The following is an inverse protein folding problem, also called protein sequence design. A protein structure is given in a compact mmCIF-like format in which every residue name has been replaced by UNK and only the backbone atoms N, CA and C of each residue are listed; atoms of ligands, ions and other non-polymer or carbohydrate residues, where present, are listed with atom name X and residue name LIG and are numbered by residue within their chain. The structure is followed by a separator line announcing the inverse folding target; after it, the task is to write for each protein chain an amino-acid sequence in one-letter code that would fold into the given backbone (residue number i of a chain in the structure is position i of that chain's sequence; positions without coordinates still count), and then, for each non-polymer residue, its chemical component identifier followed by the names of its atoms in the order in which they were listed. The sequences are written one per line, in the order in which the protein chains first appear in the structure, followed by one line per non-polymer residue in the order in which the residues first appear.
data_IF_004900118545
#
_entry.id   IF_004900118545
#
_cell.length_a   1.000
_cell.length_b   1.000
_cell.length_c   1.000
_cell.angle_alpha   90.00
_cell.angle_beta   90.00
_cell.angle_gamma   90.00
#
_symmetry.space_group_name_H-M   'P 1'
#
loop_
_entity.id
_entity.type
_entity.pdbx_description
1 polymer ?
#
# COMPACT_ATOMS: atom_id res chain seq x y z
N UNK A 1 12.27 -10.01 -7.08
CA UNK A 1 10.93 -9.34 -6.73
C UNK A 1 9.61 -10.18 -7.09
N UNK A 2 9.68 -10.81 -8.19
CA UNK A 2 7.96 -11.48 -8.60
C UNK A 2 8.05 -12.29 -7.45
N UNK A 3 8.94 -13.35 -7.32
CA UNK A 3 8.47 -13.81 -5.75
C UNK A 3 8.61 -13.32 -3.84
N UNK A 4 8.70 -11.87 -4.33
CA UNK A 4 8.39 -11.76 -3.05
C UNK A 4 6.84 -11.66 -2.71
N UNK A 5 6.72 -11.55 -1.43
CA UNK A 5 5.12 -11.44 -1.20
C UNK A 5 5.30 -10.40 -0.10
N UNK A 6 4.29 -9.25 -0.57
CA UNK A 6 3.88 -8.68 -0.17
C UNK A 6 2.89 -8.40 1.08
N UNK A 7 2.89 -7.83 2.39
CA UNK A 7 2.81 -7.56 3.55
C UNK A 7 2.77 -6.25 3.91
N UNK A 8 0.92 -6.43 4.75
CA UNK A 8 0.70 -5.16 5.04
C UNK A 8 0.86 -4.87 5.62
N UNK A 9 1.39 -3.26 6.17
CA UNK A 9 1.83 -2.52 7.31
C UNK A 9 0.37 -3.16 8.58
N UNK A 10 0.91 -3.55 9.89
CA UNK A 10 0.39 -3.73 10.58
C UNK A 10 -0.09 -2.66 11.49
N UNK A 11 0.64 -1.29 11.73
CA UNK A 11 0.55 -0.09 11.86
C UNK A 11 -0.17 0.49 10.90
N UNK A 12 -1.15 0.09 9.92
CA UNK A 12 -2.13 0.87 8.83
C UNK A 12 -3.36 0.78 9.08
N UNK A 13 -3.72 1.67 9.17
CA UNK A 13 -5.10 1.93 9.74
C UNK A 13 -6.13 2.05 8.16
N UNK A 14 -7.50 1.32 7.95
CA UNK A 14 -7.98 1.11 6.75
C UNK A 14 -9.55 1.35 7.38
N UNK A 15 -10.05 2.68 6.58
CA UNK A 15 -10.80 2.84 6.24
C UNK A 15 -11.81 2.76 5.07
N UNK A 16 -12.95 2.02 5.28
CA UNK A 16 -14.19 1.88 3.94
C UNK A 16 -14.75 2.81 3.60
N UNK A 17 -15.04 3.56 2.76
CA UNK A 17 -15.94 4.37 2.72
C UNK A 17 -17.18 3.76 1.54
N UNK A 18 -17.97 4.88 2.03
CA UNK A 18 -19.03 4.16 1.15
C UNK A 18 -19.48 4.25 -0.20
N UNK A 19 -18.93 5.03 -0.63
CA UNK A 19 -18.78 5.57 -2.50
C UNK A 19 -17.58 4.18 -2.89
N UNK A 20 -17.17 2.92 -1.88
CA UNK A 20 -16.66 2.21 -2.31
C UNK A 20 -15.05 2.22 -2.29
N UNK A 21 -14.71 2.98 -2.23
CA UNK A 21 -12.87 3.86 -2.20
C UNK A 21 -12.54 3.36 -0.90
N UNK A 22 -11.54 2.76 -0.48
CA UNK A 22 -10.36 2.54 0.48
C UNK A 22 -9.53 3.78 0.66
N UNK A 23 -9.28 4.07 2.30
CA UNK A 23 -8.67 4.90 2.44
C UNK A 23 -7.43 4.31 3.24
N UNK A 24 -6.14 4.34 3.33
CA UNK A 24 -5.28 3.83 4.34
C UNK A 24 -4.09 5.11 4.85
N UNK A 25 -4.19 4.86 6.19
CA UNK A 25 -3.68 5.58 7.14
C UNK A 25 -2.39 4.99 7.60
N UNK A 26 -1.20 5.66 7.55
CA UNK A 26 -0.13 5.47 7.95
C UNK A 26 0.48 6.57 8.90
N UNK A 27 1.15 5.67 9.92
CA UNK A 27 1.81 6.39 10.78
C UNK A 27 2.94 7.68 10.08
N UNK A 28 3.10 8.83 10.25
CA UNK A 28 4.11 9.58 9.87
C UNK A 28 5.08 9.44 11.00
N UNK A 29 6.79 9.17 10.39
CA UNK A 29 7.44 9.07 11.79
C UNK A 29 7.93 10.32 12.40
N UNK A 30 7.65 10.88 13.33
CA UNK A 30 7.95 11.72 14.28
C UNK A 30 9.51 12.26 13.92
N UNK A 31 9.89 13.46 13.63
CA UNK A 31 10.89 13.95 13.69
C UNK A 31 11.38 14.45 15.12
N UNK A 32 12.43 14.69 15.62
CA UNK A 32 12.40 15.30 16.78
C UNK A 32 12.37 16.30 17.37
N UNK A 33 11.91 17.51 16.08
CA UNK A 33 11.43 18.80 16.65
C UNK A 33 10.13 19.08 16.74
N UNK A 34 9.54 17.78 16.29
CA UNK A 34 7.79 18.28 16.57
C UNK A 34 7.03 17.40 17.79
N UNK A 35 8.27 16.60 18.36
CA UNK A 35 7.97 16.62 19.93
C UNK A 35 7.38 17.70 20.73
N UNK A 36 6.71 18.20 22.00
CA UNK A 36 6.55 19.35 22.44
C UNK A 36 7.98 20.06 23.33
N UNK A 37 7.33 21.34 23.30
CA UNK A 37 6.20 21.83 23.25
C UNK A 37 6.05 22.38 21.95
N UNK A 38 6.35 22.17 20.57
CA UNK A 38 6.24 22.65 19.49
C UNK A 38 5.26 21.83 18.53
N UNK A 39 5.08 20.21 19.02
CA UNK A 39 4.11 20.04 19.21
C UNK A 39 2.07 20.59 19.04
N UNK A 40 2.31 21.33 20.52
CA UNK A 40 1.09 21.58 20.85
C UNK A 40 1.35 23.08 20.02
N UNK A 41 2.35 23.92 19.90
CA UNK A 41 2.13 25.15 19.23
C UNK A 41 1.51 24.60 17.50
N UNK A 42 1.68 23.70 16.77
CA UNK A 42 1.75 23.18 15.58
C UNK A 42 1.06 22.16 15.53
N UNK A 43 -0.17 22.11 15.16
CA UNK A 43 -1.42 21.03 14.69
C UNK A 43 -0.61 19.87 13.57
N UNK A 44 0.51 19.49 14.52
CA UNK A 44 1.29 18.58 13.77
C UNK A 44 0.32 17.20 12.88
N UNK A 45 0.22 16.61 11.63
CA UNK A 45 -0.47 15.35 10.82
C UNK A 45 -0.03 14.66 11.80
N UNK A 46 -0.28 13.54 12.60
CA UNK A 46 0.07 12.50 12.97
C UNK A 46 0.50 11.09 11.99
N UNK A 47 -0.82 11.53 11.21
CA UNK A 47 -1.05 10.08 10.02
C UNK A 47 -0.93 10.53 8.36
N UNK A 48 -0.84 10.22 7.46
CA UNK A 48 -0.79 10.51 6.35
C UNK A 48 -1.67 9.45 5.64
N UNK A 49 -3.26 9.70 5.12
CA UNK A 49 -4.24 8.84 4.58
C UNK A 49 -4.27 9.12 2.81
N UNK A 50 -4.17 7.90 2.51
CA UNK A 50 -4.02 7.30 1.04
C UNK A 50 -4.73 7.01 0.53
N UNK A 51 -6.02 7.77 -0.62
CA UNK A 51 -6.96 6.84 -0.85
C UNK A 51 -6.95 6.20 -1.76
N UNK A 52 -6.86 4.95 -2.75
CA UNK A 52 -6.95 3.80 -3.22
C UNK A 52 -8.77 3.97 -4.19
N UNK A 53 -7.81 3.89 -5.57
CA UNK A 53 -8.67 3.74 -6.60
C UNK A 53 -10.02 2.30 -6.48
N UNK A 54 -10.28 1.86 -7.50
CA UNK A 54 -10.69 0.41 -7.46
C UNK A 54 -9.65 -0.57 -8.04
N UNK A 55 -8.68 -0.02 -8.82
CA UNK A 55 -7.60 -0.97 -8.93
C UNK A 55 -6.71 -0.98 -8.45
N UNK A 56 -6.57 -0.44 -7.20
CA UNK A 56 -5.38 0.07 -6.12
C UNK A 56 -5.85 -0.35 -5.09
N UNK A 57 -7.30 -0.71 -4.95
CA UNK A 57 -7.98 -1.30 -3.59
C UNK A 57 -7.84 -2.61 -4.25
N UNK A 58 -7.64 -3.41 -5.11
CA UNK A 58 -8.26 -5.02 -5.60
C UNK A 58 -6.20 -5.22 -5.24
N UNK A 59 -5.25 -4.46 -5.76
CA UNK A 59 -3.98 -4.71 -5.78
C UNK A 59 -3.68 -5.20 -4.33
N UNK A 60 -3.95 -3.92 -3.67
CA UNK A 60 -3.96 -3.69 -2.14
C UNK A 60 -4.26 -4.93 -1.27
N UNK A 61 -5.70 -5.30 -1.22
CA UNK A 61 -6.57 -6.37 -1.02
C UNK A 61 -6.09 -7.97 -1.35
N UNK A 62 -5.03 -7.97 -2.40
CA UNK A 62 -4.46 -9.14 -2.97
C UNK A 62 -3.19 -9.35 -2.05
N UNK A 63 -2.61 -7.83 -0.92
CA UNK A 63 -1.18 -8.52 -0.71
C UNK A 63 -1.77 -9.01 0.97
N UNK A 64 -2.08 -10.13 1.21
CA UNK A 64 -2.50 -10.60 2.50
C UNK A 64 -1.51 -11.51 3.19
N UNK A 65 0.22 -11.67 2.07
CA UNK A 65 1.18 -12.24 3.13
C UNK A 65 1.39 -12.94 2.76
N UNK A 66 0.85 -13.91 1.65
CA UNK A 66 0.34 -15.14 1.28
C UNK A 66 0.76 -15.26 -0.36
N UNK A 67 -0.15 -14.29 -0.88
CA UNK A 67 0.59 -14.11 -2.06
C UNK A 67 1.93 -13.91 -2.61
N UNK A 68 2.55 -14.54 -3.61
CA UNK A 68 3.54 -13.24 -4.39
C UNK A 68 3.41 -12.26 -5.49
N UNK A 69 3.79 -11.22 -5.64
CA UNK A 69 4.01 -9.93 -6.90
C UNK A 69 3.58 -10.93 -7.78
N UNK A 70 4.07 -12.06 -8.54
CA UNK A 70 4.00 -12.61 -9.89
C UNK A 70 2.66 -13.39 -9.28
N UNK A 71 1.63 -13.91 -8.65
CA UNK A 71 0.57 -14.27 -8.33
C UNK A 71 -0.44 -12.99 -8.66
N UNK A 72 -0.06 -12.12 -8.12
CA UNK A 72 -0.91 -10.75 -7.99
C UNK A 72 -0.93 -10.30 -9.49
N UNK A 73 -0.09 -10.04 -9.79
CA UNK A 73 -0.19 -9.95 -11.43
C UNK A 73 -0.70 -10.62 -12.52
N UNK A 74 -0.46 -12.21 -12.22
CA UNK A 74 -1.23 -13.03 -12.88
C UNK A 74 -2.80 -12.79 -12.48
N UNK A 75 -3.13 -13.06 -11.15
CA UNK A 75 -4.32 -13.16 -11.37
C UNK A 75 -5.12 -11.45 -11.55
N UNK A 76 -4.53 -10.08 -11.70
CA UNK A 76 -4.95 -8.77 -12.27
C UNK A 76 -5.17 -8.73 -14.22
N UNK A 77 -3.74 -9.27 -14.38
CA UNK A 77 -3.97 -10.00 -15.12
C UNK A 77 -4.90 -10.33 -16.11
N UNK A 78 -5.34 -11.49 -16.05
CA UNK A 78 -6.66 -12.36 -15.72
C UNK A 78 -7.96 -11.68 -15.29
N UNK A 79 -7.99 -11.05 -14.44
CA UNK A 79 -9.30 -10.13 -14.41
C UNK A 79 -9.67 -9.08 -14.76
N UNK A 80 -8.67 -8.56 -16.13
CA UNK A 80 -8.72 -7.37 -16.31
C UNK A 80 -8.40 -7.13 -17.92
N UNK A 81 -8.25 -8.71 -18.43
CA UNK A 81 -7.88 -9.39 -19.57
C UNK A 81 -6.72 -8.68 -20.29
N UNK A 82 -5.82 -7.97 -19.67
CA UNK A 82 -4.09 -7.53 -19.64
C UNK A 82 -3.20 -8.80 -20.49
N UNK A 83 -2.52 -8.01 -20.98
CA UNK A 83 -1.50 -8.78 -21.42
C UNK A 83 -0.44 -8.66 -19.72
N UNK A 84 0.62 -9.74 -19.83
CA UNK A 84 1.55 -9.90 -18.09
C UNK A 84 2.58 -8.52 -18.31
N UNK A 85 2.60 -8.70 -19.26
CA UNK A 85 3.37 -6.95 -19.83
C UNK A 85 3.31 -5.94 -19.20
N UNK A 86 1.69 -6.08 -19.04
CA UNK A 86 1.07 -4.37 -18.65
C UNK A 86 0.60 -4.75 -17.56
N UNK A 87 0.15 -5.53 -17.16
CA UNK A 87 -0.45 -5.87 -15.64
C UNK A 87 0.72 -5.77 -14.69
N UNK A 88 1.96 -6.45 -15.07
CA UNK A 88 3.29 -5.78 -14.21
C UNK A 88 3.54 -4.63 -14.34
N UNK A 89 3.69 -3.94 -15.32
CA UNK A 89 4.12 -2.45 -15.37
C UNK A 89 3.48 -1.77 -14.18
N UNK A 90 1.84 -1.95 -13.85
CA UNK A 90 0.98 -1.18 -13.72
C UNK A 90 0.90 -1.94 -11.97
N UNK A 91 0.78 -3.03 -11.98
CA UNK A 91 1.05 -3.48 -10.60
C UNK A 91 2.95 -3.56 -9.87
N UNK A 92 3.83 -3.57 -10.18
CA UNK A 92 4.92 -3.35 -10.19
C UNK A 92 4.82 -1.99 -9.53
N UNK A 93 4.33 -0.47 -10.48
CA UNK A 93 4.37 0.62 -10.26
C UNK A 93 3.62 0.78 -8.50
N UNK A 94 2.49 0.55 -9.04
CA UNK A 94 1.73 0.65 -7.69
C UNK A 94 2.11 0.17 -6.56
N UNK A 95 2.62 -0.91 -6.03
CA UNK A 95 3.28 -1.83 -4.69
C UNK A 95 4.78 -0.75 -4.26
N UNK A 96 5.23 -0.45 -5.68
CA UNK A 96 6.46 0.19 -5.38
C UNK A 96 5.89 1.72 -4.87
N UNK A 97 4.83 2.09 -4.98
CA UNK A 97 3.89 3.66 -4.43
C UNK A 97 3.99 3.20 -3.14
N UNK A 98 3.50 1.39 -2.84
CA UNK A 98 3.04 1.52 -1.40
C UNK A 98 3.86 1.06 -0.24
N UNK A 99 5.04 0.48 -0.84
CA UNK A 99 6.23 0.26 -0.01
C UNK A 99 6.87 1.74 0.65
N UNK A 100 6.85 3.00 -0.73
CA UNK A 100 7.39 4.21 -0.09
C UNK A 100 6.69 4.62 0.35
N UNK A 101 5.51 4.85 0.66
CA UNK A 101 4.37 4.94 1.35
C UNK A 101 4.35 4.35 2.89
N UNK A 102 5.08 3.47 2.73
CA UNK A 102 5.37 2.54 4.38
C UNK A 102 3.88 1.84 4.42
N UNK A 103 3.40 1.41 2.83
CA UNK A 103 2.21 0.88 3.63
C UNK A 103 2.00 -0.72 3.56
N UNK A 104 2.83 -0.68 2.84
CA UNK A 104 3.20 -2.39 2.57
C UNK A 104 4.65 -2.41 3.12
N UNK A 105 5.13 -3.72 3.23
CA UNK A 105 6.79 -4.55 2.89
C UNK A 105 6.78 -5.13 2.10
N UNK A 106 7.65 -5.56 1.48
CA UNK A 106 8.01 -6.99 0.49
C UNK A 106 9.04 -7.99 1.29
N UNK A 107 8.47 -9.24 1.49
CA UNK A 107 9.58 -9.74 1.77
C UNK A 107 10.09 -10.66 0.99
N UNK A 108 11.52 -10.80 0.92
CA UNK A 108 12.02 -11.80 -0.13
C UNK A 108 11.41 -13.49 0.21
N UNK A 109 11.08 -14.58 -0.70
CA UNK A 109 11.23 -15.94 -0.36
C UNK A 109 12.98 -16.10 -0.36
N UNK A 110 13.39 -16.35 0.45
CA UNK A 110 14.49 -17.86 0.91
C UNK A 110 14.17 -18.66 -0.05
#
# INVERSE_FOLDING_TARGET
MLDAVPLPNQSAQVDHRDNGSLVIYVPLRQRWFMQPPWSWLLRVRQQAGYELDGLGREVWEACDGKRTVENIIDNFAARHHLRFHEARLSVMAFLQQLVRRGVIVLVGKS
#
